data_IF_019697347337
#
_entry.id   IF_019697347337
#
_cell.length_a   1.000
_cell.length_b   1.000
_cell.length_c   1.000
_cell.angle_alpha   90.00
_cell.angle_beta   90.00
_cell.angle_gamma   90.00
#
_symmetry.space_group_name_H-M   'P 1'
#
loop_
_entity.id
_entity.type
_entity.pdbx_description
1 polymer ?
#
# COMPACT_ATOMS: atom_id res chain seq x y z
N UNK A 1 -65.66 10.97 -56.32
CA UNK A 1 -64.81 9.73 -55.62
C UNK A 1 -63.89 10.35 -54.99
N UNK A 2 -63.48 10.30 -53.78
CA UNK A 2 -62.17 10.80 -52.93
C UNK A 2 -61.19 10.06 -52.80
N UNK A 3 -60.39 9.33 -53.32
CA UNK A 3 -59.76 8.34 -52.65
C UNK A 3 -58.59 8.71 -51.36
N UNK A 4 -58.49 8.16 -50.00
CA UNK A 4 -57.93 8.29 -49.16
C UNK A 4 -56.94 7.37 -49.03
N UNK A 5 -54.84 8.13 -49.22
CA UNK A 5 -54.37 7.60 -49.39
C UNK A 5 -53.56 7.21 -47.77
N UNK A 6 -53.41 6.36 -47.53
CA UNK A 6 -53.52 5.47 -46.16
C UNK A 6 -51.87 5.53 -45.94
N UNK A 7 -51.41 6.64 -45.45
CA UNK A 7 -50.03 6.34 -44.83
C UNK A 7 -49.42 5.61 -43.57
N UNK A 8 -48.81 4.41 -43.87
CA UNK A 8 -48.63 3.95 -43.03
C UNK A 8 -47.09 4.25 -42.26
N UNK A 9 -46.83 4.57 -41.41
CA UNK A 9 -45.73 5.59 -40.41
C UNK A 9 -45.03 3.99 -39.75
N UNK A 10 -44.54 3.74 -40.50
CA UNK A 10 -43.39 2.47 -39.34
C UNK A 10 -42.34 3.72 -38.41
N UNK A 11 -42.71 3.25 -37.62
CA UNK A 11 -42.33 3.24 -36.43
C UNK A 11 -40.90 2.43 -35.77
N UNK A 12 -39.60 2.30 -35.81
CA UNK A 12 -38.70 1.61 -35.54
C UNK A 12 -38.69 2.20 -34.20
N UNK A 13 -38.88 0.99 -33.70
CA UNK A 13 -38.55 0.88 -31.85
C UNK A 13 -37.33 0.84 -31.72
N UNK A 14 -36.53 1.54 -31.54
CA UNK A 14 -34.76 1.50 -31.17
C UNK A 14 -34.78 0.76 -29.66
N UNK A 15 -34.83 -0.18 -29.36
CA UNK A 15 -34.51 -0.67 -28.20
C UNK A 15 -33.29 -0.56 -28.11
N UNK A 16 -32.81 0.40 -27.27
CA UNK A 16 -31.52 0.70 -26.67
C UNK A 16 -31.69 -0.14 -25.62
N UNK A 17 -30.93 -1.60 -25.79
CA UNK A 17 -30.44 -2.46 -24.54
C UNK A 17 -29.38 -1.81 -23.85
N UNK A 18 -29.16 -1.16 -22.81
CA UNK A 18 -28.36 -0.55 -21.90
C UNK A 18 -27.53 -1.79 -21.63
N UNK A 19 -26.63 -2.14 -22.01
CA UNK A 19 -25.33 -3.27 -21.43
C UNK A 19 -24.90 -2.35 -20.14
N UNK A 20 -25.61 -2.74 -18.83
CA UNK A 20 -25.06 -2.39 -17.77
C UNK A 20 -23.62 -3.33 -17.94
N UNK A 21 -22.79 -2.51 -17.93
CA UNK A 21 -21.23 -2.65 -17.63
C UNK A 21 -21.31 -2.88 -15.96
N UNK A 22 -21.59 -3.80 -15.45
CA UNK A 22 -21.12 -4.00 -14.10
C UNK A 22 -19.85 -3.41 -13.49
N UNK A 23 -19.66 -1.66 -13.62
CA UNK A 23 -18.75 -1.09 -13.65
C UNK A 23 -18.46 -1.75 -11.88
N UNK A 24 -17.14 -2.03 -11.84
CA UNK A 24 -16.80 -3.31 -10.49
C UNK A 24 -16.50 -1.64 -9.47
N UNK A 25 -17.62 -1.97 -8.29
CA UNK A 25 -17.51 -0.69 -7.20
C UNK A 25 -15.91 -0.83 -6.54
N UNK A 26 -15.44 0.64 -6.61
CA UNK A 26 -14.48 0.93 -5.60
C UNK A 26 -14.16 0.10 -4.72
N UNK A 27 -15.56 -0.43 -3.68
CA UNK A 27 -14.83 -1.02 -2.43
C UNK A 27 -14.36 -2.06 -2.88
N UNK A 28 -15.07 -3.08 -4.03
CA UNK A 28 -14.90 -4.12 -4.08
C UNK A 28 -12.84 -4.46 -4.59
N UNK A 29 -12.70 -3.14 -5.67
CA UNK A 29 -11.59 -3.09 -6.06
C UNK A 29 -10.43 -3.13 -5.13
N UNK A 30 -10.71 -2.34 -3.82
CA UNK A 30 -9.83 -1.57 -2.94
C UNK A 30 -9.69 -2.66 -1.88
N UNK A 31 -10.72 -4.12 -1.45
CA UNK A 31 -10.98 -5.24 -0.85
C UNK A 31 -10.43 -5.70 -1.46
N UNK A 32 -10.46 -6.45 -2.86
CA UNK A 32 -9.59 -7.29 -3.67
C UNK A 32 -7.78 -6.83 -3.56
N UNK A 33 -7.46 -5.40 -3.32
CA UNK A 33 -6.20 -5.22 -3.70
C UNK A 33 -5.45 -5.76 -2.72
N UNK A 34 -6.26 -5.08 -1.42
CA UNK A 34 -5.81 -5.73 0.26
C UNK A 34 -6.20 -7.39 -0.13
N UNK A 35 -7.10 -7.86 -0.32
CA UNK A 35 -6.81 -9.34 -0.81
C UNK A 35 -5.49 -10.02 -1.00
N UNK A 36 -5.07 -9.46 -2.29
CA UNK A 36 -3.65 -9.68 -3.16
C UNK A 36 -2.37 -9.43 -2.02
N UNK A 37 -2.59 -8.32 -1.13
CA UNK A 37 -1.45 -7.58 -0.06
C UNK A 37 -1.55 -8.74 0.97
N UNK A 38 -2.21 -9.55 1.27
CA UNK A 38 -2.37 -9.97 2.35
C UNK A 38 -3.05 -11.30 2.28
N UNK A 39 -2.56 -12.46 1.20
CA UNK A 39 -3.05 -13.46 0.86
C UNK A 39 -2.85 -15.01 1.45
N UNK A 40 -1.35 -14.45 1.66
CA UNK A 40 -0.59 -15.67 2.61
C UNK A 40 -1.15 -15.66 4.62
N UNK A 41 -0.90 -16.50 4.45
CA UNK A 41 -1.24 -16.65 6.39
C UNK A 41 0.07 -15.91 7.29
N UNK A 42 1.28 -16.11 6.49
CA UNK A 42 2.15 -15.22 6.79
C UNK A 42 3.77 -15.10 5.62
N UNK A 43 4.39 -14.63 6.03
CA UNK A 43 5.53 -14.07 5.27
C UNK A 43 6.60 -13.57 6.17
N UNK A 44 8.07 -13.74 5.29
CA UNK A 44 8.86 -13.43 5.94
C UNK A 44 10.25 -13.34 4.80
N UNK A 45 10.51 -12.27 5.00
CA UNK A 45 11.73 -11.75 3.54
C UNK A 45 13.24 -10.83 4.08
N UNK A 46 13.68 -11.05 3.34
CA UNK A 46 14.78 -9.97 3.54
C UNK A 46 14.35 -8.74 2.33
N UNK A 47 15.26 -6.98 2.86
CA UNK A 47 14.76 -6.24 2.01
C UNK A 47 16.14 -5.52 2.11
N UNK A 48 16.58 -5.05 0.82
CA UNK A 48 17.17 -3.83 0.80
C UNK A 48 17.39 -2.61 0.59
N UNK A 49 17.29 -1.83 1.30
CA UNK A 49 16.63 -0.63 1.26
C UNK A 49 18.10 0.44 0.72
N UNK A 50 18.05 1.12 -0.39
CA UNK A 50 18.66 2.33 -0.72
C UNK A 50 17.95 3.55 -0.48
N UNK A 51 18.62 3.79 0.15
CA UNK A 51 18.08 5.81 0.17
C UNK A 51 19.13 6.55 -0.18
N UNK A 52 18.42 7.65 -1.65
CA UNK A 52 19.20 8.05 -2.80
C UNK A 52 18.75 9.68 -2.63
N UNK A 53 19.31 10.17 -2.14
CA UNK A 53 19.57 11.91 -1.87
C UNK A 53 19.49 12.56 -3.08
N UNK A 54 19.45 13.58 -3.07
CA UNK A 54 18.99 15.04 -4.20
C UNK A 54 20.33 15.35 -4.80
N UNK A 55 21.33 14.70 -4.67
CA UNK A 55 22.60 14.59 -5.52
C UNK A 55 22.85 13.01 -5.75
N UNK A 56 22.27 12.31 -6.23
CA UNK A 56 21.95 10.80 -6.46
C UNK A 56 23.29 10.12 -5.45
N UNK A 57 23.40 11.08 -4.39
CA UNK A 57 24.07 10.30 -3.29
C UNK A 57 23.51 8.44 -2.55
N UNK A 58 24.35 7.26 -2.51
CA UNK A 58 23.18 6.13 -1.73
C UNK A 58 23.58 6.03 -0.46
N UNK A 59 22.58 5.46 0.28
CA UNK A 59 22.80 4.93 1.37
C UNK A 59 22.05 3.70 1.33
N UNK A 60 22.78 2.53 1.57
CA UNK A 60 22.21 1.46 1.67
C UNK A 60 21.90 0.93 3.38
N UNK A 61 20.83 -0.08 2.92
CA UNK A 61 20.65 -0.32 4.74
C UNK A 61 20.00 -1.88 3.96
N UNK A 62 20.04 -3.04 5.43
CA UNK A 62 19.50 -4.47 4.94
C UNK A 62 18.25 -4.32 6.14
N UNK A 63 17.41 -4.63 5.91
CA UNK A 63 16.70 -5.56 7.19
C UNK A 63 15.65 -6.72 6.96
N UNK A 64 15.42 -7.33 7.88
CA UNK A 64 14.37 -8.43 7.81
C UNK A 64 12.87 -7.84 8.16
N UNK A 65 11.65 -8.67 7.56
CA UNK A 65 10.64 -8.09 7.28
C UNK A 65 9.69 -9.36 7.81
N UNK A 66 9.08 -9.82 8.76
CA UNK A 66 7.82 -10.82 9.18
C UNK A 66 6.44 -10.28 9.42
N UNK A 67 5.42 -10.64 8.75
CA UNK A 67 4.09 -10.33 8.84
C UNK A 67 3.20 -11.68 8.97
N UNK A 68 1.83 -11.78 9.61
CA UNK A 68 1.16 -12.48 10.06
C UNK A 68 -0.09 -11.96 9.99
N UNK A 69 -0.62 -12.63 8.91
CA UNK A 69 -2.17 -11.95 9.03
C UNK A 69 -2.20 -10.47 8.21
N UNK A 70 -3.18 -9.91 8.74
CA UNK A 70 -3.69 -8.38 7.93
C UNK A 70 -2.78 -7.37 9.21
N UNK A 71 -2.39 -7.85 10.43
CA UNK A 71 -2.27 -6.77 11.38
C UNK A 71 -1.43 -7.00 12.41
N UNK A 72 -0.23 -8.03 11.94
CA UNK A 72 0.80 -8.17 13.03
C UNK A 72 2.14 -8.31 12.03
N UNK A 73 2.73 -7.37 12.26
CA UNK A 73 4.08 -6.95 11.03
C UNK A 73 5.45 -6.90 12.23
N UNK A 74 6.51 -7.05 11.84
CA UNK A 74 7.77 -6.83 12.37
C UNK A 74 8.95 -6.17 11.36
N UNK A 75 9.48 -5.55 11.64
CA UNK A 75 10.60 -4.50 10.48
C UNK A 75 11.91 -4.78 11.48
N UNK A 76 12.92 -5.10 10.71
CA UNK A 76 14.23 -5.06 11.91
C UNK A 76 15.07 -5.01 10.78
N UNK A 77 16.34 -3.61 11.36
CA UNK A 77 17.56 -3.03 10.49
C UNK A 77 18.39 -4.67 11.01
N UNK A 78 19.11 -5.09 10.06
CA UNK A 78 20.43 -5.52 10.21
C UNK A 78 21.66 -4.91 9.60
N UNK A 79 21.59 -3.75 8.70
CA UNK A 79 22.77 -3.78 8.15
C UNK A 79 22.63 -2.18 7.85
N UNK A 80 23.33 -1.39 8.14
CA UNK A 80 24.54 -1.47 8.68
C UNK A 80 24.69 -1.50 10.24
N UNK A 81 25.66 -1.74 11.07
CA UNK A 81 26.14 -1.92 12.30
C UNK A 81 25.13 -0.95 13.26
N UNK A 82 25.20 0.61 12.63
CA UNK A 82 24.82 2.02 13.05
C UNK A 82 23.06 1.69 13.09
N UNK A 83 22.43 0.89 12.43
CA UNK A 83 21.27 0.43 12.76
C UNK A 83 20.66 -0.78 12.81
N UNK A 84 21.90 -1.24 12.57
CA UNK A 84 21.10 -3.22 13.37
C UNK A 84 20.05 -2.84 14.80
N UNK A 85 19.10 -3.79 14.49
CA UNK A 85 18.38 -3.98 15.61
C UNK A 85 17.41 -2.80 16.20
N UNK A 86 17.45 -1.95 15.47
CA UNK A 86 16.43 -1.20 14.99
C UNK A 86 15.21 -1.38 14.38
N UNK A 87 14.12 -1.48 15.45
CA UNK A 87 13.21 -2.50 14.56
C UNK A 87 11.21 -1.57 14.85
N UNK A 88 10.70 -2.09 14.35
CA UNK A 88 9.46 -1.52 14.21
C UNK A 88 8.16 -2.84 14.53
N UNK A 89 7.28 -3.07 15.40
CA UNK A 89 6.26 -3.61 15.71
C UNK A 89 4.85 -3.13 15.60
N UNK A 90 3.95 -3.62 14.09
CA UNK A 90 3.00 -3.57 13.70
C UNK A 90 1.65 -4.80 14.85
N UNK A 91 0.82 -4.11 15.66
CA UNK A 91 -0.51 -4.75 16.21
C UNK A 91 -1.29 -4.80 16.12
N UNK A 92 -2.72 -5.40 15.91
CA UNK A 92 -3.47 -4.84 16.35
C UNK A 92 -4.08 -3.92 16.71
N UNK A 93 -5.42 -3.29 16.32
CA UNK A 93 -6.00 -2.01 16.94
C UNK A 93 -4.74 -1.17 17.17
N UNK A 94 -4.33 -0.55 15.83
CA UNK A 94 -3.66 -0.03 15.21
C UNK A 94 -2.24 0.13 16.16
N UNK A 95 -1.86 -0.10 17.29
CA UNK A 95 -0.95 -0.47 18.03
C UNK A 95 0.29 -0.42 17.21
N UNK A 96 1.37 0.49 17.61
CA UNK A 96 2.87 0.14 17.00
C UNK A 96 3.60 0.56 18.13
N UNK A 97 4.80 -0.54 18.21
CA UNK A 97 6.30 -0.15 18.84
C UNK A 97 7.51 0.17 18.15
N UNK A 98 8.34 1.27 18.59
CA UNK A 98 9.58 1.91 18.05
C UNK A 98 10.58 0.81 18.96
N UNK A 99 11.54 -0.02 18.48
CA UNK A 99 12.70 -0.26 19.44
C UNK A 99 14.11 0.46 19.03
N UNK A 100 14.88 0.62 19.72
CA UNK A 100 16.17 1.49 19.06
C UNK A 100 17.49 1.18 20.01
N UNK A 101 18.34 0.18 19.81
CA UNK A 101 18.84 -0.75 20.67
C UNK A 101 19.83 1.02 21.54
N UNK A 102 20.26 1.98 20.99
CA UNK A 102 20.81 2.94 21.61
C UNK A 102 20.40 3.78 22.80
N UNK A 103 19.02 3.00 22.71
CA UNK A 103 17.82 3.79 24.06
C UNK A 103 17.66 3.03 24.88
N UNK A 104 18.17 1.36 24.41
CA UNK A 104 17.56 -0.02 25.88
C UNK A 104 15.98 0.00 25.53
N UNK A 105 15.49 0.67 25.41
CA UNK A 105 13.50 0.82 25.33
C UNK A 105 12.65 0.85 24.65
N UNK A 106 11.43 -0.07 24.40
CA UNK A 106 10.46 0.35 23.05
C UNK A 106 9.86 1.68 23.77
N UNK A 107 9.38 2.29 22.41
CA UNK A 107 8.22 2.74 22.84
C UNK A 107 7.30 2.95 21.87
N UNK A 108 6.05 3.64 22.35
CA UNK A 108 5.02 3.04 21.82
C UNK A 108 4.59 4.42 20.97
N UNK A 109 4.21 3.83 19.58
CA UNK A 109 4.12 5.41 18.79
C UNK A 109 2.55 5.77 18.43
N UNK A 110 2.89 7.39 19.10
CA UNK A 110 1.18 7.56 19.26
C UNK A 110 1.25 7.68 18.03
N UNK A 111 -0.26 7.88 17.83
CA UNK A 111 -0.80 8.51 16.56
C UNK A 111 -0.45 9.55 15.74
N UNK A 112 0.12 10.78 16.72
CA UNK A 112 0.01 11.88 15.90
C UNK A 112 1.65 12.14 15.62
N UNK A 113 2.38 11.03 15.72
CA UNK A 113 4.05 10.46 15.25
C UNK A 113 3.88 9.47 13.97
N UNK A 114 3.01 8.98 13.86
CA UNK A 114 2.53 8.00 12.79
C UNK A 114 2.94 8.42 11.43
N UNK A 115 2.98 9.98 11.15
CA UNK A 115 2.98 10.60 10.06
C UNK A 115 4.34 10.96 9.76
N UNK A 116 5.58 10.93 10.51
CA UNK A 116 6.93 11.23 10.68
C UNK A 116 7.50 9.83 9.74
N UNK A 117 8.13 10.61 9.48
CA UNK A 117 9.52 9.45 8.35
C UNK A 117 10.09 8.45 9.35
N UNK A 118 9.77 7.46 8.87
CA UNK A 118 10.47 5.80 9.23
C UNK A 118 11.95 6.06 9.01
N UNK A 119 12.73 5.54 10.37
CA UNK A 119 14.22 5.93 10.32
C UNK A 119 14.83 6.50 9.18
N UNK A 120 14.37 7.66 8.89
CA UNK A 120 14.96 8.14 7.69
C UNK A 120 14.35 7.74 6.37
N UNK A 121 13.73 6.92 5.91
CA UNK A 121 13.08 6.44 4.76
C UNK A 121 12.10 7.11 4.13
N UNK A 122 11.68 7.34 3.24
CA UNK A 122 10.64 8.28 2.77
C UNK A 122 8.88 7.59 3.05
N UNK A 123 9.39 6.51 3.42
CA UNK A 123 7.98 5.61 4.26
C UNK A 123 7.58 6.40 5.71
N UNK A 124 6.39 6.58 5.83
CA UNK A 124 5.96 7.22 7.17
C UNK A 124 6.01 5.92 8.38
N UNK A 125 5.54 5.99 9.33
CA UNK A 125 5.53 4.63 10.39
C UNK A 125 4.06 4.47 10.04
N UNK A 126 3.48 5.33 9.53
CA UNK A 126 1.82 4.76 8.96
C UNK A 126 2.00 4.05 8.10
N UNK A 127 3.19 4.10 6.76
CA UNK A 127 3.26 3.25 5.88
C UNK A 127 3.64 1.66 6.32
N UNK A 128 4.77 1.66 7.33
CA UNK A 128 5.01 0.74 7.86
C UNK A 128 3.68 -0.42 8.31
N UNK A 129 2.45 -0.06 8.82
CA UNK A 129 1.53 -0.38 9.98
C UNK A 129 0.98 -1.37 8.74
N UNK A 130 0.89 -2.77 9.74
CA UNK A 130 0.00 -3.81 9.01
C UNK A 130 -1.28 -3.84 9.29
N UNK A 131 -1.84 -2.98 8.35
CA UNK A 131 -3.65 -2.76 8.12
C UNK A 131 -3.94 -2.60 7.00
N UNK A 132 -5.33 -3.01 6.48
CA UNK A 132 -6.05 -3.25 5.15
C UNK A 132 -6.15 -2.04 4.65
N UNK A 133 -6.50 -1.05 3.55
CA UNK A 133 -6.41 -0.06 2.74
C UNK A 133 -7.83 0.18 3.02
N UNK A 134 -8.75 -0.95 2.95
CA UNK A 134 -10.10 -0.52 3.05
C UNK A 134 -10.40 -0.05 4.64
N UNK A 135 -9.62 -0.64 5.56
CA UNK A 135 -9.76 0.01 6.85
C UNK A 135 -9.38 1.59 6.90
N UNK A 136 -8.01 2.09 6.06
CA UNK A 136 -7.43 3.15 6.23
C UNK A 136 -8.31 4.19 5.35
N UNK A 137 -9.37 3.77 4.14
CA UNK A 137 -9.30 4.61 3.03
C UNK A 137 -10.94 4.71 2.92
N UNK A 138 -11.69 5.62 2.22
CA UNK A 138 -12.25 5.32 1.69
C UNK A 138 -12.27 5.67 0.20
N UNK A 139 -12.90 4.58 -1.05
CA UNK A 139 -12.09 4.80 -2.34
C UNK A 139 -13.50 5.11 -2.79
N UNK A 140 -12.99 6.00 -4.61
CA UNK A 140 -13.58 6.27 -5.55
C UNK A 140 -12.65 5.25 -6.82
N UNK A 141 -13.99 5.24 -7.79
CA UNK A 141 -13.19 5.02 -8.86
C UNK A 141 -13.23 6.09 -9.71
N UNK A 142 -12.27 6.31 -10.15
CA UNK A 142 -12.05 7.92 -10.56
C UNK A 142 -12.17 7.10 -12.65
N UNK A 143 -11.49 6.01 -13.10
CA UNK A 143 -11.53 6.04 -14.12
C UNK A 143 -10.82 4.28 -14.11
N UNK A 144 -11.00 3.83 -15.35
CA UNK A 144 -10.75 2.75 -15.64
C UNK A 144 -9.69 2.75 -17.12
N UNK A 145 -8.31 2.72 -17.19
CA UNK A 145 -7.55 3.06 -18.60
C UNK A 145 -6.73 1.51 -18.52
N UNK A 146 -7.45 1.08 -19.48
CA UNK A 146 -6.46 -0.36 -20.53
C UNK A 146 -7.13 -1.52 -19.41
N UNK A 147 -5.71 -1.72 -18.71
CA UNK A 147 -5.71 -2.85 -17.66
C UNK A 147 -5.58 -2.50 -16.08
N UNK A 148 -5.72 -0.81 -15.83
CA UNK A 148 -5.69 -0.61 -14.74
C UNK A 148 -6.96 0.22 -14.43
N UNK A 149 -7.05 0.05 -12.90
CA UNK A 149 -7.74 0.90 -12.53
C UNK A 149 -7.74 2.19 -12.07
N UNK A 150 -7.99 3.41 -11.82
CA UNK A 150 -7.58 4.56 -11.10
C UNK A 150 -8.75 4.94 -10.01
N UNK A 151 -7.86 4.37 -8.40
CA UNK A 151 -8.91 5.28 -7.09
C UNK A 151 -8.19 6.06 -6.37
N UNK A 152 -9.20 7.12 -6.30
CA UNK A 152 -9.15 8.13 -5.26
C UNK A 152 -9.28 7.38 -3.97
N UNK A 153 -8.60 7.52 -3.03
CA UNK A 153 -8.50 6.85 -1.94
C UNK A 153 -8.65 8.10 -0.76
N UNK A 154 -9.69 8.35 0.06
CA UNK A 154 -9.99 9.29 1.03
C UNK A 154 -9.69 8.81 1.81
N UNK A 155 -8.63 9.79 3.15
CA UNK A 155 -8.09 9.25 4.37
C UNK A 155 -9.81 9.06 5.22
N UNK A 156 -9.87 8.01 5.91
CA UNK A 156 -10.97 8.28 7.41
C UNK A 156 -10.62 8.50 8.41
N UNK A 157 -9.01 8.86 8.73
CA UNK A 157 -8.49 9.64 9.84
C UNK A 157 -9.04 10.91 9.13
N UNK A 158 -9.07 11.84 10.21
CA UNK A 158 -8.60 13.41 10.32
C UNK A 158 -7.50 13.09 10.20
N UNK A 159 -6.01 12.77 11.19
CA UNK A 159 -5.10 12.63 11.92
C UNK A 159 -3.92 12.37 10.52
N UNK A 160 -4.75 12.28 9.16
CA UNK A 160 -3.59 11.77 7.83
C UNK A 160 -2.87 13.02 7.59
N UNK A 161 -1.73 13.18 7.23
CA UNK A 161 -1.09 13.98 6.78
C UNK A 161 -1.61 14.26 5.60
N UNK A 162 -2.20 13.10 4.57
CA UNK A 162 -2.83 13.01 3.31
C UNK A 162 -4.40 13.51 3.00
N UNK A 163 -4.67 14.69 2.05
CA UNK A 163 -6.08 14.62 2.04
C UNK A 163 -6.65 13.70 0.88
N UNK A 164 -5.86 13.15 0.27
CA UNK A 164 -6.16 11.89 -0.79
C UNK A 164 -5.21 11.16 -0.98
N UNK A 165 -5.11 10.01 -1.60
CA UNK A 165 -4.30 9.28 -2.38
C UNK A 165 -4.71 9.09 -3.80
N UNK A 166 -3.99 9.00 -4.62
CA UNK A 166 -4.41 8.45 -6.02
C UNK A 166 -3.60 6.88 -6.27
N UNK A 167 -4.64 5.94 -5.75
CA UNK A 167 -3.97 4.83 -5.86
C UNK A 167 -4.58 3.92 -8.06
N UNK A 168 -3.17 3.35 -8.21
CA UNK A 168 -3.18 2.56 -9.24
C UNK A 168 -3.77 0.98 -9.50
N UNK A 169 -4.40 0.57 -9.72
CA UNK A 169 -4.37 -0.91 -9.38
C UNK A 169 -4.74 -1.96 -10.45
N UNK A 170 -3.59 -3.12 -10.54
CA UNK A 170 -3.88 -3.64 -12.38
C UNK A 170 -5.46 -4.61 -11.98
N UNK A 171 -5.45 -4.28 -13.24
CA UNK A 171 -7.23 -4.64 -13.41
C UNK A 171 -7.61 -6.57 -13.25
N UNK A 172 -7.39 -7.14 -13.49
CA UNK A 172 -6.70 -8.83 -13.34
C UNK A 172 -6.27 -9.15 -12.44
N UNK A 173 -5.19 -8.48 -12.05
CA UNK A 173 -4.16 -9.43 -10.33
C UNK A 173 -5.04 -8.43 -9.56
N UNK A 174 -5.10 -7.38 -9.30
CA UNK A 174 -5.35 -5.98 -7.80
C UNK A 174 -4.49 -5.74 -7.34
N UNK A 175 -3.42 -5.86 -7.55
CA UNK A 175 -1.98 -5.43 -7.15
C UNK A 175 -1.86 -4.05 -7.18
N UNK A 176 -1.65 -3.00 -6.31
CA UNK A 176 -1.09 -1.47 -6.71
C UNK A 176 -0.29 -1.18 -7.35
N UNK A 177 0.41 -0.53 -8.38
CA UNK A 177 1.33 -0.07 -9.27
C UNK A 177 1.46 0.79 -9.25
N UNK A 178 1.14 1.85 -8.39
CA UNK A 178 1.62 3.33 -7.92
C UNK A 178 0.71 4.11 -7.30
N UNK A 179 1.36 4.68 -6.20
CA UNK A 179 0.24 5.39 -5.73
C UNK A 179 0.81 7.20 -5.51
N UNK A 180 0.36 8.33 -5.71
CA UNK A 180 -0.09 9.71 -5.37
C UNK A 180 -0.53 9.87 -4.27
N UNK A 181 0.59 10.85 -3.06
CA UNK A 181 -0.29 11.32 -2.30
C UNK A 181 0.02 12.78 -2.13
N UNK A 182 -1.10 13.20 -1.59
CA UNK A 182 -1.46 14.84 -1.73
C UNK A 182 -1.95 14.97 -0.66
N UNK A 183 -1.04 16.44 -0.16
CA UNK A 183 -0.91 17.04 1.13
C UNK A 183 -2.23 18.00 1.48
N UNK A 184 -2.49 18.02 2.87
CA UNK A 184 -4.02 19.13 2.91
C UNK A 184 -4.14 20.14 2.04
N UNK A 185 -2.94 20.89 1.43
CA UNK A 185 -3.09 21.92 0.63
C UNK A 185 -3.56 21.52 -0.88
N UNK A 186 -3.86 20.20 -1.04
CA UNK A 186 -4.06 19.31 -2.11
C UNK A 186 -2.53 19.39 -3.15
N UNK A 187 -1.51 19.45 -2.67
CA UNK A 187 0.04 19.24 -3.78
C UNK A 187 0.08 17.93 -3.52
N UNK A 188 0.52 17.84 -4.72
CA UNK A 188 1.40 15.93 -4.98
C UNK A 188 2.78 16.53 -4.44
N UNK A 189 2.78 15.52 -2.91
CA UNK A 189 4.11 15.70 -2.36
C UNK A 189 5.23 14.05 -1.88
N UNK A 190 4.54 12.91 -2.59
CA UNK A 190 4.81 12.27 -2.17
C UNK A 190 4.32 11.23 -3.93
N UNK A 191 5.03 10.43 -4.36
CA UNK A 191 4.51 9.07 -5.35
C UNK A 191 5.41 7.67 -5.04
N UNK A 192 4.95 6.44 -5.02
CA UNK A 192 5.06 5.74 -4.84
C UNK A 192 4.73 4.58 -6.21
N UNK A 193 5.76 3.49 -6.29
CA UNK A 193 5.83 2.49 -7.28
C UNK A 193 5.99 1.34 -6.89
N UNK A 194 5.37 0.23 -7.62
CA UNK A 194 5.44 -0.71 -6.90
C UNK A 194 5.98 -2.17 -8.25
N UNK A 195 6.90 -2.95 -8.54
CA UNK A 195 6.81 -4.10 -9.13
C UNK A 195 6.41 -5.41 -8.36
N UNK A 196 5.75 -6.18 -8.90
CA UNK A 196 5.59 -7.41 -8.73
C UNK A 196 5.78 -8.60 -9.04
N UNK A 197 6.28 -9.73 -8.43
CA UNK A 197 6.84 -11.15 -9.22
C UNK A 197 6.26 -11.85 -8.32
N UNK A 198 5.30 -13.11 -8.89
CA UNK A 198 4.61 -14.44 -8.75
C UNK A 198 6.15 -15.59 -7.78
N UNK A 199 5.34 -15.60 -6.47
CA UNK A 199 6.43 -16.14 -5.80
C UNK A 199 5.52 -17.58 -5.26
N UNK A 200 5.38 -18.76 -5.85
CA UNK A 200 4.40 -20.16 -5.96
C UNK A 200 2.86 -19.04 -6.62
N UNK A 201 1.63 -19.44 -5.68
CA UNK A 201 0.95 -19.13 -5.78
C UNK A 201 0.24 -16.90 -5.55
N UNK A 202 1.36 -16.58 -4.70
CA UNK A 202 1.12 -15.33 -4.20
C UNK A 202 2.12 -14.33 -5.05
N UNK A 203 1.84 -12.91 -4.97
CA UNK A 203 2.03 -12.05 -5.55
C UNK A 203 2.56 -11.24 -4.81
N UNK A 204 4.16 -11.03 -4.90
CA UNK A 204 5.20 -10.36 -4.63
C UNK A 204 5.39 -9.36 -4.70
N UNK A 205 5.42 -8.00 -4.03
CA UNK A 205 6.06 -6.81 -4.38
C UNK A 205 7.63 -6.76 -4.20
N UNK A 206 8.15 -7.24 -5.23
CA UNK A 206 9.77 -7.64 -5.53
C UNK A 206 10.12 -6.20 -5.14
N UNK A 207 9.99 -5.28 -5.71
CA UNK A 207 10.31 -3.90 -5.64
C UNK A 207 9.23 -2.52 -5.20
N UNK A 208 9.36 -1.52 -4.27
CA UNK A 208 8.74 -0.88 -3.93
C UNK A 208 9.53 0.54 -3.95
N UNK A 209 9.04 1.69 -4.39
CA UNK A 209 10.18 3.36 -4.44
C UNK A 209 8.95 3.70 -3.69
N UNK A 210 9.82 4.72 -2.81
CA UNK A 210 8.89 5.89 -2.55
C UNK A 210 9.33 7.14 -2.92
N UNK A 211 9.02 8.59 -3.50
CA UNK A 211 9.84 9.54 -3.66
C UNK A 211 8.99 10.12 -3.20
N UNK A 212 9.82 11.42 -2.15
CA UNK A 212 9.54 12.90 -1.50
C UNK A 212 9.83 13.90 -2.55
N UNK A 213 8.99 14.76 -3.17
CA UNK A 213 8.51 15.72 -4.25
C UNK A 213 9.58 16.85 -3.59
N UNK A 214 9.05 17.10 -2.91
CA UNK A 214 9.62 18.32 -1.67
C UNK A 214 11.16 18.40 -1.31
N UNK A 215 11.62 16.95 -1.01
CA UNK A 215 13.17 16.83 -0.75
C UNK A 215 13.71 16.36 -2.22
N UNK A 216 12.99 15.90 -2.69
CA UNK A 216 13.69 15.11 -4.08
C UNK A 216 14.77 14.24 -3.65
N UNK A 217 14.09 13.38 -2.57
CA UNK A 217 14.56 11.76 -1.94
C UNK A 217 13.99 10.81 -2.78
N UNK A 218 14.34 9.72 -2.71
CA UNK A 218 13.68 8.41 -2.92
C UNK A 218 14.19 7.32 -2.25
N UNK A 219 13.67 6.71 -1.67
CA UNK A 219 13.65 5.33 -0.85
C UNK A 219 13.19 4.48 -1.94
N UNK A 220 14.03 3.12 -2.20
CA UNK A 220 13.87 1.86 -2.61
C UNK A 220 13.98 0.87 -2.18
N UNK A 221 13.10 -0.27 -1.71
CA UNK A 221 12.74 -1.29 -1.15
C UNK A 221 12.61 -2.76 -2.13
N UNK A 222 14.14 -2.84 -1.70
CA UNK A 222 13.70 -4.41 -2.39
C UNK A 222 13.77 -5.48 -1.93
N UNK A 223 12.71 -6.66 -2.30
CA UNK A 223 12.89 -7.96 -1.62
C UNK A 223 13.17 -9.25 -1.92
N UNK A 224 14.33 -9.70 -1.43
CA UNK A 224 14.24 -10.59 -1.34
C UNK A 224 14.11 -12.32 -0.44
N UNK A 225 14.82 -13.66 -0.91
CA UNK A 225 14.71 -14.89 0.38
C UNK A 225 13.09 -14.59 0.87
N UNK A 226 12.05 -14.08 -0.46
CA UNK A 226 10.22 -14.00 0.66
C UNK A 226 10.39 -15.55 0.62
N UNK A 227 9.37 -15.66 1.31
CA UNK A 227 8.77 -17.27 2.27
C UNK A 227 7.93 -16.89 2.85
N UNK A 228 6.69 -17.60 2.16
CA UNK A 228 4.84 -17.69 2.85
C UNK A 228 4.90 -18.96 3.17
N UNK A 229 3.67 -18.72 4.22
CA UNK A 229 2.88 -19.37 4.78
C UNK A 229 4.53 -20.76 5.45
N UNK A 230 5.17 -19.67 6.57
CA UNK A 230 6.36 -20.71 7.08
C UNK A 230 5.49 -21.03 9.06
N UNK A 231 3.97 -21.40 8.79
CA UNK A 231 3.22 -21.29 10.20
C UNK A 231 4.19 -20.24 11.57
N UNK A 232 4.44 -19.04 11.04
CA UNK A 232 4.92 -18.06 12.24
C UNK A 232 4.34 -18.14 13.76
N UNK A 233 5.09 -18.66 14.81
CA UNK A 233 4.42 -17.97 15.93
C UNK A 233 3.88 -16.73 16.23
N UNK A 234 3.14 -16.53 16.82
CA UNK A 234 2.56 -15.16 17.66
C UNK A 234 3.05 -14.47 18.20
N UNK A 235 4.72 -15.59 19.12
CA UNK A 235 5.40 -14.86 19.66
C UNK A 235 6.27 -13.78 18.95
N UNK A 236 6.32 -14.15 17.86
CA UNK A 236 7.42 -13.43 16.57
C UNK A 236 6.86 -12.04 16.88
N UNK A 237 5.80 -11.62 17.44
CA UNK A 237 5.29 -10.50 16.79
C UNK A 237 4.88 -9.56 18.68
N UNK A 238 5.62 -9.99 19.41
CA UNK A 238 5.75 -9.81 20.79
C UNK A 238 6.62 -8.61 21.00
N UNK A 239 6.36 -7.57 22.18
CA UNK A 239 7.39 -6.74 22.83
C UNK A 239 8.63 -7.18 23.37
N UNK A 240 8.50 -8.35 23.04
CA UNK A 240 10.06 -9.17 23.60
C UNK A 240 10.83 -9.32 22.86
N UNK A 241 10.15 -9.72 21.58
CA UNK A 241 10.97 -10.33 20.40
C UNK A 241 11.26 -8.93 19.61
N UNK A 242 10.61 -7.95 20.07
CA UNK A 242 11.26 -6.82 18.88
C UNK A 242 12.22 -6.05 19.99
N UNK A 243 12.49 -6.55 21.23
CA UNK A 243 13.97 -6.16 21.46
C UNK A 243 14.95 -7.26 21.39
N UNK A 244 15.38 -8.20 20.51
CA UNK A 244 16.21 -8.91 20.60
C UNK A 244 16.77 -8.80 18.81
#
# INVERSE_FOLDING_TARGET
MKTIKLSVFLSALFLITGFNVNAQDANTILKNTDNVMYSSKDMTGKTKIVLIDKAGKQKIREAIISQKGTDKRMFRFTAPSSQAGIAVLSLPNNVMYLYMPAFGKERRISSSVKNQKFAGTDFSYDDMESKPNAEKYTPKLLKTEGNVYVLELKPKSAKSEYSKVIMKVHKTYFYPISAEFYDKGNNKIKEGKSVYKKIGKYWNAQEMTMTDLKKNHTTKMIMSDVKYDQNLSGDEFTVRKLKQ
#
